data_IF_301754498550
#
_entry.id   IF_301754498550
#
_cell.length_a   1.000
_cell.length_b   1.000
_cell.length_c   1.000
_cell.angle_alpha   90.00
_cell.angle_beta   90.00
_cell.angle_gamma   90.00
#
_symmetry.space_group_name_H-M   'P 1'
#
loop_
_entity.id
_entity.type
_entity.pdbx_description
1 polymer ?
#
# COMPACT_ATOMS: atom_id res chain seq x y z
N UNK A 1 0.89 7.60 -6.72
CA UNK A 1 -0.45 7.17 -6.02
C UNK A 1 -1.33 8.16 -6.32
N UNK A 2 -2.39 7.91 -6.78
CA UNK A 2 -3.40 8.29 -6.81
C UNK A 2 -4.67 8.20 -5.65
N UNK A 3 -5.52 9.04 -5.82
CA UNK A 3 -6.83 8.40 -4.90
C UNK A 3 -8.00 9.43 -4.59
N UNK A 4 -8.65 8.80 -4.22
CA UNK A 4 -10.17 10.10 -3.80
C UNK A 4 -10.79 9.75 -2.37
N UNK A 5 -11.10 10.11 -1.48
CA UNK A 5 -11.69 10.20 -0.37
C UNK A 5 -12.76 10.67 -0.31
N UNK A 6 -13.34 9.53 0.89
CA UNK A 6 -14.87 10.72 1.48
C UNK A 6 -14.18 11.78 2.27
N UNK A 7 -15.68 12.51 2.43
CA UNK A 7 -15.56 14.14 3.04
C UNK A 7 -15.22 13.97 4.67
N UNK A 8 -15.83 12.69 5.07
CA UNK A 8 -15.30 12.49 6.67
C UNK A 8 -13.64 11.90 6.64
N UNK A 9 -12.95 11.68 5.70
CA UNK A 9 -12.11 11.03 5.72
C UNK A 9 -11.83 9.81 5.81
N UNK A 10 -12.12 8.97 6.21
CA UNK A 10 -12.62 7.79 6.80
C UNK A 10 -12.23 6.29 5.53
N UNK A 11 -12.59 6.94 4.21
CA UNK A 11 -12.40 5.87 3.34
C UNK A 11 -11.95 6.76 2.17
N UNK A 12 -10.87 6.06 1.30
CA UNK A 12 -10.54 6.02 0.16
C UNK A 12 -10.21 5.03 -0.78
N UNK A 13 -10.60 5.59 -1.76
CA UNK A 13 -10.42 4.61 -3.00
C UNK A 13 -9.10 5.20 -3.52
N UNK A 14 -8.28 3.97 -3.58
CA UNK A 14 -6.52 4.38 -4.40
C UNK A 14 -6.21 3.14 -5.42
N UNK A 15 -5.59 3.98 -6.34
CA UNK A 15 -4.79 2.79 -7.19
C UNK A 15 -3.74 2.92 -6.40
N UNK A 16 -3.65 1.58 -5.90
CA UNK A 16 -2.07 1.33 -5.70
C UNK A 16 -1.57 -0.28 -6.37
N UNK A 17 -0.47 -0.89 -5.70
CA UNK A 17 0.00 -2.20 -6.29
C UNK A 17 1.15 -2.51 -6.01
N UNK A 18 1.42 -4.05 -6.03
CA UNK A 18 2.71 -4.35 -5.76
C UNK A 18 3.78 -4.99 -7.31
N UNK A 19 4.73 -5.33 -6.88
CA UNK A 19 5.77 -5.54 -8.29
C UNK A 19 4.77 -7.04 -8.81
N UNK A 20 3.73 -7.53 -8.63
CA UNK A 20 3.10 -8.72 -9.02
C UNK A 20 1.40 -8.11 -9.28
N UNK A 21 1.07 -7.26 -9.31
CA UNK A 21 0.09 -6.56 -8.83
C UNK A 21 -0.17 -5.38 -9.00
N UNK A 22 0.38 -4.57 -10.45
CA UNK A 22 0.78 -2.88 -10.46
C UNK A 22 -0.97 -2.75 -11.12
N UNK A 23 -1.61 -1.31 -10.07
CA UNK A 23 -2.44 -0.45 -11.19
C UNK A 23 -4.29 -1.17 -10.02
N UNK A 24 -4.28 -2.32 -9.16
CA UNK A 24 -5.29 -1.95 -8.28
C UNK A 24 -5.77 -0.85 -7.87
N UNK A 25 -7.43 -1.28 -7.97
CA UNK A 25 -8.34 -0.58 -7.20
C UNK A 25 -8.21 -0.58 -6.18
N UNK A 26 -8.28 -0.27 -4.99
CA UNK A 26 -8.38 -0.40 -3.61
C UNK A 26 -9.28 0.20 -2.65
N UNK A 27 -10.28 -0.40 -2.06
CA UNK A 27 -10.83 0.91 -0.89
C UNK A 27 -9.43 0.58 0.27
N UNK A 28 -9.28 1.91 0.80
CA UNK A 28 -8.92 1.89 2.32
C UNK A 28 -10.37 2.24 3.58
N UNK A 29 -10.35 1.58 4.08
CA UNK A 29 -11.08 2.09 5.52
C UNK A 29 -9.96 2.36 6.39
N UNK A 30 -10.07 3.82 6.69
CA UNK A 30 -9.11 4.31 7.96
C UNK A 30 -9.59 3.58 9.61
N UNK A 31 -10.68 3.73 9.73
CA UNK A 31 -11.23 2.74 11.19
C UNK A 31 -10.79 1.48 11.46
N UNK A 32 -11.17 0.44 10.52
CA UNK A 32 -10.55 -0.96 10.51
C UNK A 32 -9.17 -1.10 10.60
N UNK A 33 -8.48 -0.11 9.41
CA UNK A 33 -6.98 0.05 8.51
C UNK A 33 -6.81 -1.28 7.63
N UNK A 34 -8.10 -1.73 7.12
CA UNK A 34 -8.26 -2.63 6.02
C UNK A 34 -8.18 -1.92 4.62
N UNK A 35 -7.49 -3.19 3.74
CA UNK A 35 -7.85 -2.51 2.54
C UNK A 35 -8.70 -3.62 1.99
N UNK A 36 -9.88 -3.51 1.12
CA UNK A 36 -9.95 -3.94 -0.21
C UNK A 36 -10.25 -3.69 -1.16
N UNK A 37 -9.62 -5.03 -2.02
CA UNK A 37 -9.94 -4.95 -3.59
C UNK A 37 -11.26 -4.63 -4.28
N UNK A 38 -10.88 -3.38 -5.08
CA UNK A 38 -12.19 -3.11 -5.96
C UNK A 38 -12.27 -3.33 -7.32
N UNK A 39 -11.45 -3.19 -7.78
CA UNK A 39 -11.24 -3.70 -9.46
C UNK A 39 -9.23 -3.87 -9.28
N UNK A 40 -9.24 -5.13 -10.13
CA UNK A 40 -8.22 -5.53 -10.66
C UNK A 40 -8.02 -5.52 -12.48
N UNK A 41 -7.52 -4.37 -12.97
CA UNK A 41 -7.30 -4.40 -14.09
C UNK A 41 -6.32 -5.45 -14.71
N UNK A 42 -5.38 -5.71 -14.30
CA UNK A 42 -3.91 -6.74 -14.90
C UNK A 42 -4.78 -8.03 -14.68
N UNK A 43 -5.19 -8.58 -13.58
CA UNK A 43 -5.41 -9.60 -12.82
C UNK A 43 -5.17 -10.72 -14.26
N UNK A 44 -5.82 -10.55 -15.04
CA UNK A 44 -6.05 -11.86 -16.43
C UNK A 44 -4.67 -12.21 -16.75
N UNK A 45 -4.08 -10.61 -17.33
CA UNK A 45 -3.07 -10.49 -18.26
C UNK A 45 -1.80 -10.79 -17.35
N UNK A 46 -2.16 -11.74 -15.94
CA UNK A 46 -0.76 -11.44 -15.08
C UNK A 46 -1.04 -12.71 -14.61
N UNK A 47 -2.42 -13.47 -14.44
CA UNK A 47 -2.50 -14.70 -13.94
C UNK A 47 -1.70 -15.96 -14.47
N UNK A 48 -1.02 -15.83 -16.45
CA UNK A 48 -0.66 -16.71 -17.00
C UNK A 48 0.97 -16.20 -17.16
N UNK A 49 2.01 -15.28 -16.22
CA UNK A 49 3.38 -15.12 -16.37
C UNK A 49 3.92 -15.63 -14.66
N UNK A 50 4.85 -16.08 -15.37
CA UNK A 50 6.15 -16.71 -14.23
C UNK A 50 6.43 -15.29 -13.63
N UNK A 51 6.09 -14.55 -13.02
CA UNK A 51 6.65 -13.37 -12.42
C UNK A 51 7.90 -12.83 -11.61
N UNK A 52 8.26 -14.39 -11.47
CA UNK A 52 9.32 -14.89 -10.43
C UNK A 52 9.43 -14.64 -8.85
N UNK A 53 10.17 -14.59 -8.12
CA UNK A 53 10.35 -14.11 -6.66
C UNK A 53 10.41 -12.45 -6.40
N UNK A 54 9.65 -11.78 -5.95
CA UNK A 54 10.15 -10.25 -5.34
C UNK A 54 11.28 -10.60 -3.68
N UNK A 55 12.14 -9.74 -4.25
CA UNK A 55 13.22 -10.04 -2.74
C UNK A 55 12.79 -8.63 -2.36
N UNK A 56 12.40 -8.36 -0.98
CA UNK A 56 12.58 -7.15 -0.31
C UNK A 56 13.61 -6.77 0.52
N UNK A 57 14.52 -5.53 -0.10
CA UNK A 57 14.98 -4.93 0.67
C UNK A 57 14.49 -4.18 2.24
N UNK A 58 14.74 -4.99 3.33
CA UNK A 58 14.22 -4.32 4.39
C UNK A 58 14.79 -3.27 4.88
N UNK A 59 14.24 -2.08 5.12
CA UNK A 59 14.64 -0.77 5.31
C UNK A 59 15.16 -1.12 7.20
N UNK A 60 16.09 -0.76 7.18
CA UNK A 60 16.60 -1.09 8.61
C UNK A 60 16.34 0.44 9.45
N UNK A 61 15.25 0.59 9.91
CA UNK A 61 15.15 2.03 10.87
C UNK A 61 15.66 1.90 12.30
N UNK A 62 17.03 2.66 12.11
CA UNK A 62 17.80 2.86 13.33
C UNK A 62 16.85 3.71 14.42
N UNK A 63 16.58 3.27 15.66
CA UNK A 63 15.83 4.06 16.77
C UNK A 63 17.47 4.95 17.06
N UNK A 64 17.86 6.15 16.56
CA UNK A 64 18.38 7.20 17.52
C UNK A 64 16.92 7.63 18.20
N UNK A 65 16.96 7.30 19.35
CA UNK A 65 16.35 8.26 20.42
C UNK A 65 16.72 9.05 21.36
N UNK A 66 17.08 10.15 21.11
CA UNK A 66 16.94 11.14 22.34
C UNK A 66 17.65 11.58 23.34
N UNK A 67 18.92 11.82 23.69
CA UNK A 67 19.59 12.09 25.03
C UNK A 67 19.82 13.63 25.06
N UNK A 68 19.49 14.94 24.59
CA UNK A 68 19.62 16.22 25.15
C UNK A 68 17.99 16.82 25.38
N UNK A 69 17.79 16.15 26.57
CA UNK A 69 17.13 17.59 27.56
C UNK A 69 17.88 17.15 29.18
N UNK A 70 18.46 18.68 29.83
CA UNK A 70 18.91 18.71 31.17
C UNK A 70 20.26 20.10 30.73
N UNK A 71 19.35 21.00 30.59
CA UNK A 71 20.21 22.26 31.31
C UNK A 71 20.87 22.43 32.69
#
# INVERSE_FOLDING_TARGET
IAGTGTRDGRRWALTMGDPTTPGDLVLFDAETRETKKLYGPNDALLAGLALGKVESSGTRRSTAAASRAGS
#
